data_IF_470856170698
#
_entry.id   IF_470856170698
#
_cell.length_a   1.000
_cell.length_b   1.000
_cell.length_c   1.000
_cell.angle_alpha   90.00
_cell.angle_beta   90.00
_cell.angle_gamma   90.00
#
_symmetry.space_group_name_H-M   'P 1'
#
loop_
_entity.id
_entity.type
_entity.pdbx_description
1 polymer ?
#
# COMPACT_ATOMS: atom_id res chain seq x y z
N UNK A 1 -0.71 -31.33 30.81
CA UNK A 1 0.11 -29.65 29.87
C UNK A 1 0.97 -29.10 30.82
N UNK A 2 1.07 -29.36 31.75
CA UNK A 2 2.07 -29.02 33.10
C UNK A 2 3.41 -29.51 32.55
N UNK A 3 3.42 -30.64 32.73
CA UNK A 3 4.44 -31.85 32.44
C UNK A 3 5.23 -31.33 30.66
N UNK A 4 4.85 -31.25 29.92
CA UNK A 4 4.99 -31.35 28.83
C UNK A 4 5.40 -29.70 28.43
N UNK A 5 5.33 -28.51 29.29
CA UNK A 5 5.81 -27.49 29.43
C UNK A 5 7.19 -27.59 29.97
N UNK A 6 7.33 -28.26 30.84
CA UNK A 6 8.73 -28.27 31.46
C UNK A 6 10.02 -28.61 30.34
N UNK A 7 9.56 -29.88 29.67
CA UNK A 7 10.81 -29.93 28.36
C UNK A 7 10.61 -28.90 27.35
N UNK A 8 9.85 -28.14 27.21
CA UNK A 8 10.02 -27.19 26.32
C UNK A 8 11.73 -26.70 26.14
N UNK A 9 12.27 -25.82 25.22
CA UNK A 9 13.61 -25.26 25.00
C UNK A 9 13.23 -23.86 26.16
N UNK A 10 14.17 -23.51 26.58
CA UNK A 10 13.64 -22.01 27.45
C UNK A 10 13.80 -21.03 26.66
N UNK A 11 14.07 -20.86 25.66
CA UNK A 11 13.78 -19.76 24.20
C UNK A 11 12.63 -19.87 24.10
N UNK A 12 11.57 -21.11 24.27
CA UNK A 12 10.25 -21.34 23.75
C UNK A 12 8.75 -20.83 25.02
N UNK A 13 9.74 -21.53 26.00
CA UNK A 13 8.83 -20.78 27.38
C UNK A 13 8.84 -19.35 27.77
N UNK A 14 10.01 -18.82 27.30
CA UNK A 14 10.15 -17.29 27.54
C UNK A 14 9.41 -16.16 26.83
N UNK A 15 9.52 -16.64 25.13
CA UNK A 15 8.44 -16.34 24.57
C UNK A 15 7.08 -16.63 24.48
N UNK A 16 6.32 -17.35 25.11
CA UNK A 16 5.14 -17.67 25.55
C UNK A 16 4.96 -16.84 27.37
N UNK A 17 6.09 -16.72 27.91
CA UNK A 17 5.93 -16.00 28.71
C UNK A 17 5.39 -14.57 28.43
N UNK A 18 6.26 -13.96 27.36
CA UNK A 18 6.68 -12.65 26.89
C UNK A 18 4.87 -12.47 26.13
N UNK A 19 4.26 -12.98 25.26
CA UNK A 19 3.24 -13.29 24.54
C UNK A 19 1.86 -13.73 26.01
N UNK A 20 2.31 -14.31 26.77
CA UNK A 20 1.06 -14.40 27.61
C UNK A 20 0.74 -12.76 28.83
N UNK A 21 2.38 -12.22 29.00
CA UNK A 21 2.35 -11.24 29.79
C UNK A 21 1.61 -9.71 28.52
N UNK A 22 2.18 -9.63 27.51
CA UNK A 22 1.74 -8.90 26.18
C UNK A 22 -0.14 -9.08 26.16
N UNK A 23 -0.66 -10.33 26.15
CA UNK A 23 -2.31 -10.65 25.95
C UNK A 23 -2.84 -10.01 27.61
N UNK A 24 -2.08 -10.22 28.80
CA UNK A 24 -2.76 -9.60 30.03
C UNK A 24 -2.41 -8.04 29.31
N UNK A 25 -1.57 -7.56 29.31
CA UNK A 25 -1.66 -6.45 29.57
C UNK A 25 -2.72 -5.69 27.88
N UNK A 26 -2.49 -6.31 27.03
CA UNK A 26 -3.51 -6.15 26.26
C UNK A 26 -4.92 -5.86 26.94
N UNK A 27 -5.18 -7.64 27.03
CA UNK A 27 -6.79 -7.25 27.88
C UNK A 27 -6.72 -6.13 28.73
N UNK A 28 -6.19 -6.23 30.31
CA UNK A 28 -6.01 -4.90 31.20
C UNK A 28 -6.36 -3.85 30.29
N UNK A 29 -5.63 -2.99 29.39
CA UNK A 29 -5.47 -1.93 29.03
C UNK A 29 -7.47 -1.81 27.82
N UNK A 30 -7.66 -3.02 26.95
CA UNK A 30 -8.98 -3.15 26.56
C UNK A 30 -10.22 -3.25 27.90
N UNK A 31 -9.61 -3.67 29.04
CA UNK A 31 -10.67 -3.32 30.00
C UNK A 31 -10.68 -2.63 30.36
N UNK A 32 -9.91 -1.58 30.67
CA UNK A 32 -10.17 -0.10 31.01
C UNK A 32 -10.55 0.89 30.13
N UNK A 33 -9.98 0.74 28.61
CA UNK A 33 -10.83 1.34 28.28
C UNK A 33 -12.88 0.79 27.48
N UNK A 34 -12.63 -0.07 27.69
CA UNK A 34 -14.65 -0.85 27.68
C UNK A 34 -15.03 -0.10 29.35
N UNK A 35 -14.39 -0.32 30.57
CA UNK A 35 -15.18 0.57 31.70
C UNK A 35 -14.79 1.66 31.40
N UNK A 36 -14.52 2.87 30.79
CA UNK A 36 -14.18 4.19 30.38
C UNK A 36 -15.70 4.20 29.29
N UNK A 37 -16.07 3.57 28.18
CA UNK A 37 -17.27 3.45 27.39
C UNK A 37 -18.01 3.14 28.48
N UNK A 38 -18.45 2.24 28.93
CA UNK A 38 -19.42 1.66 29.81
C UNK A 38 -20.09 3.31 30.93
N UNK A 39 -18.97 3.59 31.55
CA UNK A 39 -19.04 5.04 32.29
C UNK A 39 -19.78 6.38 30.91
N UNK A 40 -19.26 6.26 30.47
CA UNK A 40 -19.76 6.92 29.40
C UNK A 40 -21.00 6.62 28.73
N UNK A 41 -21.16 5.94 28.11
CA UNK A 41 -22.80 5.13 28.18
C UNK A 41 -23.17 5.40 29.06
N UNK A 42 -23.21 4.96 30.24
CA UNK A 42 -24.34 5.21 31.26
C UNK A 42 -24.58 6.98 31.55
N UNK A 43 -23.51 7.74 31.46
CA UNK A 43 -24.00 9.39 31.34
C UNK A 43 -24.64 9.83 30.37
N UNK A 44 -24.20 9.42 29.09
CA UNK A 44 -25.12 9.91 27.90
C UNK A 44 -26.18 9.06 27.50
N UNK A 45 -26.45 8.01 27.96
CA UNK A 45 -28.14 6.61 27.99
C UNK A 45 -29.18 7.96 28.48
N UNK A 46 -29.37 8.69 29.10
CA UNK A 46 -30.67 9.48 29.37
C UNK A 46 -30.85 10.44 28.57
N UNK A 47 -29.62 10.74 27.71
CA UNK A 47 -29.44 12.17 26.93
C UNK A 47 -29.87 11.44 25.59
N UNK A 48 -29.19 10.49 24.96
CA UNK A 48 -29.36 9.77 23.86
C UNK A 48 -30.89 9.63 22.94
N UNK A 49 -31.48 9.34 23.68
CA UNK A 49 -33.19 9.32 23.05
C UNK A 49 -33.50 10.59 23.04
N UNK A 50 -33.07 11.84 23.56
CA UNK A 50 -33.71 13.12 23.31
C UNK A 50 -32.81 13.87 22.11
N UNK A 51 -31.58 13.60 22.34
CA UNK A 51 -30.64 14.11 21.14
C UNK A 51 -31.14 13.42 19.39
N UNK A 52 -31.74 12.13 19.45
CA UNK A 52 -31.81 10.90 18.70
C UNK A 52 -33.50 11.73 17.66
N UNK A 53 -34.31 12.33 18.93
CA UNK A 53 -35.41 12.97 18.81
C UNK A 53 -35.44 14.04 18.00
N UNK A 54 -34.53 14.78 18.28
CA UNK A 54 -34.07 16.04 18.08
C UNK A 54 -32.56 16.16 16.70
N UNK A 55 -32.78 14.81 16.15
CA UNK A 55 -31.96 14.58 15.14
C UNK A 55 -30.35 15.06 15.48
N UNK A 56 -29.95 15.22 16.26
CA UNK A 56 -28.89 16.29 16.93
C UNK A 56 -27.66 14.90 17.44
N UNK A 57 -26.82 14.49 16.44
CA UNK A 57 -25.33 13.71 17.10
C UNK A 57 -25.04 14.02 17.59
N UNK A 58 -24.63 12.81 18.61
CA UNK A 58 -24.10 12.68 19.97
C UNK A 58 -22.82 13.40 20.42
N UNK A 59 -21.76 13.12 19.02
CA UNK A 59 -20.55 13.90 19.12
C UNK A 59 -20.91 15.59 18.82
N UNK A 60 -21.58 15.61 18.02
CA UNK A 60 -22.16 17.42 17.51
C UNK A 60 -22.30 17.96 19.04
N UNK A 61 -23.14 17.34 19.52
CA UNK A 61 -24.25 17.86 21.12
C UNK A 61 -22.67 17.93 22.20
N UNK A 62 -21.79 17.33 22.08
CA UNK A 62 -20.27 17.09 23.19
C UNK A 62 -19.78 18.61 22.58
N UNK A 63 -19.43 19.01 21.21
CA UNK A 63 -18.14 19.57 20.70
C UNK A 63 -19.00 21.05 20.83
N UNK A 64 -20.68 20.98 20.87
CA UNK A 64 -20.92 22.26 21.29
C UNK A 64 -21.38 22.58 22.86
N UNK A 65 -21.28 21.50 23.41
CA UNK A 65 -21.19 22.00 25.01
C UNK A 65 -19.45 21.77 25.69
N UNK A 66 -18.35 21.49 25.08
CA UNK A 66 -17.14 21.88 25.29
C UNK A 66 -16.99 23.54 24.96
N UNK A 67 -17.55 23.83 23.58
CA UNK A 67 -17.24 24.92 22.82
C UNK A 67 -17.74 26.39 23.97
N UNK A 68 -19.16 25.57 24.22
CA UNK A 68 -19.80 26.55 25.33
C UNK A 68 -19.60 26.52 26.56
N UNK A 69 -18.78 25.57 27.02
CA UNK A 69 -17.92 25.92 28.52
C UNK A 69 -16.82 26.61 28.02
N UNK A 70 -15.82 26.79 27.11
CA UNK A 70 -14.45 27.48 26.63
C UNK A 70 -15.12 28.91 26.76
N UNK A 71 -16.15 29.01 26.17
CA UNK A 71 -16.65 30.37 26.07
C UNK A 71 -16.83 30.88 27.25
N UNK A 72 -17.73 30.37 28.38
CA UNK A 72 -17.99 30.30 29.50
C UNK A 72 -17.09 30.93 30.21
N UNK A 73 -15.76 30.55 30.45
CA UNK A 73 -14.76 30.43 30.94
C UNK A 73 -14.11 31.50 30.71
N UNK A 74 -13.86 31.91 29.15
CA UNK A 74 -13.19 33.48 28.89
C UNK A 74 -14.30 34.42 29.23
N UNK A 75 -15.58 34.46 28.76
CA UNK A 75 -16.30 35.33 28.79
C UNK A 75 -17.66 34.70 29.13
N UNK A 76 -17.71 34.68 30.79
CA UNK A 76 -18.97 34.40 31.68
C UNK A 76 -20.25 35.35 31.44
N UNK A 77 -20.58 36.09 30.84
CA UNK A 77 -21.35 37.07 30.63
C UNK A 77 -21.95 36.68 29.26
N UNK A 78 -21.44 36.98 28.02
CA UNK A 78 -21.44 36.46 26.58
C UNK A 78 -21.71 35.37 26.50
N UNK A 79 -21.25 33.97 27.84
CA UNK A 79 -21.61 32.50 27.64
C UNK A 79 -22.95 32.13 27.69
N UNK A 80 -23.45 33.00 29.15
CA UNK A 80 -24.79 32.81 29.72
C UNK A 80 -25.74 33.66 28.06
N UNK A 81 -25.55 34.44 27.54
CA UNK A 81 -26.68 34.75 26.99
C UNK A 81 -26.62 33.76 25.72
N UNK A 82 -24.73 33.53 25.02
CA UNK A 82 -24.98 32.65 24.05
C UNK A 82 -25.67 31.18 24.58
N UNK A 83 -25.73 30.74 25.63
CA UNK A 83 -26.52 29.69 26.00
C UNK A 83 -28.17 29.69 26.33
N UNK A 84 -28.09 30.87 26.33
CA UNK A 84 -29.63 31.10 26.39
C UNK A 84 -30.04 31.09 25.11
N UNK A 85 -29.50 32.24 24.47
CA UNK A 85 -29.81 31.92 22.64
C UNK A 85 -30.00 30.60 22.23
N UNK A 86 -29.24 30.04 22.44
CA UNK A 86 -29.54 28.25 21.82
C UNK A 86 -30.42 27.47 22.08
N UNK A 87 -30.74 27.68 23.32
CA UNK A 87 -31.97 27.10 24.37
C UNK A 87 -33.50 27.80 24.14
N UNK A 88 -33.63 29.15 23.43
CA UNK A 88 -34.68 29.83 23.56
C UNK A 88 -35.01 30.32 24.68
N UNK A 89 -33.85 30.53 25.97
CA UNK A 89 -34.37 31.47 26.78
C UNK A 89 -34.05 32.87 26.79
N UNK A 90 -35.22 33.78 27.23
CA UNK A 90 -35.37 35.13 27.13
C UNK A 90 -34.45 35.43 28.57
N UNK A 91 -33.51 35.93 28.10
CA UNK A 91 -32.45 36.47 29.53
C UNK A 91 -33.31 37.20 30.12
N UNK A 92 -34.32 38.11 29.45
CA UNK A 92 -34.85 39.60 30.31
C UNK A 92 -36.02 38.87 30.81
N UNK A 93 -36.34 37.90 31.25
CA UNK A 93 -37.38 37.34 32.12
C UNK A 93 -36.85 37.74 33.70
N UNK A 94 -35.62 37.39 33.74
CA UNK A 94 -34.41 37.10 34.61
C UNK A 94 -34.45 38.20 35.58
N UNK A 95 -34.31 39.53 34.87
CA UNK A 95 -33.91 40.84 35.42
C UNK A 95 -35.34 41.61 35.74
N UNK A 96 -35.49 41.31 37.23
CA UNK A 96 -36.16 41.72 38.36
C UNK A 96 -35.70 42.83 38.62
N UNK A 97 -36.66 44.26 38.25
CA UNK A 97 -36.56 45.45 38.33
C UNK A 97 -36.33 46.14 36.64
N UNK A 98 -38.05 46.76 36.40
CA UNK A 98 -38.07 48.18 35.83
C UNK A 98 -37.40 47.59 34.08
N UNK A 99 -39.00 47.14 33.26
CA UNK A 99 -39.18 47.39 32.59
C UNK A 99 -40.54 48.81 32.40
N UNK A 100 -40.55 49.88 31.69
CA UNK A 100 -41.65 50.68 31.82
C UNK A 100 -42.19 49.59 30.11
N UNK A 101 -43.49 49.98 31.24
CA UNK A 101 -44.65 49.20 30.39
C UNK A 101 -45.01 49.97 28.96
N UNK A 102 -45.12 49.65 28.29
CA UNK A 102 -45.70 50.30 26.50
C UNK A 102 -46.92 49.69 26.00
N UNK A 103 -48.02 50.70 27.02
CA UNK A 103 -49.23 49.88 26.39
C UNK A 103 -49.74 51.52 25.65
N UNK A 104 -49.83 51.04 24.07
CA UNK A 104 -50.49 51.97 23.33
C UNK A 104 -50.54 53.28 23.29
N UNK A 105 -49.59 54.16 21.99
CA UNK A 105 -49.93 54.97 21.72
C UNK A 105 -49.36 55.47 20.22
N UNK A 106 -49.78 55.60 19.11
CA UNK A 106 -48.99 56.08 17.48
C UNK A 106 -47.86 56.76 18.06
N UNK A 107 -47.42 55.67 17.11
CA UNK A 107 -45.99 56.50 16.06
C UNK A 107 -44.77 57.09 17.00
N UNK A 108 -43.84 56.17 17.61
CA UNK A 108 -42.74 56.22 17.65
C UNK A 108 -41.69 54.74 17.94
N UNK A 109 -40.40 54.39 17.30
CA UNK A 109 -39.18 54.33 17.48
C UNK A 109 -39.26 53.48 18.62
N UNK A 110 -38.57 52.02 17.94
CA UNK A 110 -38.35 51.00 19.33
C UNK A 110 -37.31 51.49 20.22
N UNK A 111 -37.39 50.97 21.22
CA UNK A 111 -36.24 51.12 22.09
C UNK A 111 -34.87 50.52 22.03
N UNK A 112 -33.81 51.67 21.63
CA UNK A 112 -33.12 51.10 21.35
C UNK A 112 -32.38 50.27 22.60
N UNK A 113 -31.54 49.45 21.94
CA UNK A 113 -30.76 48.43 22.61
C UNK A 113 -29.48 49.55 23.46
N UNK A 114 -29.42 49.47 24.82
CA UNK A 114 -28.25 50.23 25.22
C UNK A 114 -26.94 50.60 24.15
N UNK A 115 -26.70 51.72 23.73
CA UNK A 115 -26.14 51.92 22.57
C UNK A 115 -24.41 51.47 22.49
N UNK A 116 -24.28 51.33 24.32
CA UNK A 116 -22.63 50.92 24.43
C UNK A 116 -22.56 49.34 23.81
N UNK A 117 -24.00 48.37 24.11
CA UNK A 117 -23.62 46.90 24.16
C UNK A 117 -23.92 46.64 22.48
N UNK A 118 -24.62 47.25 21.92
CA UNK A 118 -25.04 47.70 20.11
C UNK A 118 -23.31 47.37 19.50
N UNK A 119 -22.39 48.63 20.33
CA UNK A 119 -21.26 49.04 19.72
C UNK A 119 -20.36 47.63 20.07
N UNK A 120 -20.53 46.77 20.80
CA UNK A 120 -19.56 45.59 21.46
C UNK A 120 -20.46 44.21 20.15
N UNK A 121 -21.52 44.02 20.32
CA UNK A 121 -22.00 42.97 19.51
C UNK A 121 -22.12 43.27 18.13
N UNK A 122 -21.84 44.39 17.58
CA UNK A 122 -21.59 44.30 16.31
C UNK A 122 -20.15 43.86 15.67
N UNK A 123 -19.02 43.67 16.24
CA UNK A 123 -17.72 43.97 15.91
C UNK A 123 -17.46 42.05 16.63
N UNK A 124 -18.35 41.72 17.27
CA UNK A 124 -17.97 40.71 17.62
C UNK A 124 -19.02 39.26 16.87
N UNK A 125 -20.04 40.15 16.17
CA UNK A 125 -20.81 38.92 15.32
C UNK A 125 -19.42 39.31 14.07
N UNK A 126 -19.24 40.32 13.75
CA UNK A 126 -17.93 40.04 12.12
C UNK A 126 -16.75 38.99 12.47
N UNK A 127 -16.55 39.16 13.58
CA UNK A 127 -15.30 38.42 13.80
C UNK A 127 -15.76 36.87 14.28
N UNK A 128 -16.79 36.59 14.71
CA UNK A 128 -17.50 35.13 14.11
C UNK A 128 -18.05 34.74 13.28
N UNK A 129 -18.15 35.95 11.77
CA UNK A 129 -18.32 35.38 10.70
C UNK A 129 -17.17 35.33 10.18
N UNK A 130 -15.93 36.41 10.50
CA UNK A 130 -14.64 36.00 9.82
C UNK A 130 -13.88 34.51 10.18
N UNK A 131 -14.60 34.30 11.61
CA UNK A 131 -13.27 32.92 11.98
C UNK A 131 -14.28 31.71 11.50
N UNK A 132 -15.77 32.17 11.42
CA UNK A 132 -16.59 30.83 10.28
C UNK A 132 -15.85 30.62 8.67
N UNK A 133 -15.50 31.89 8.34
CA UNK A 133 -15.09 31.43 7.27
C UNK A 133 -13.74 31.28 6.72
N UNK A 134 -13.10 31.69 7.87
CA UNK A 134 -11.60 30.96 8.24
C UNK A 134 -11.77 29.23 8.08
N UNK A 135 -12.55 28.74 9.26
CA UNK A 135 -13.09 27.36 9.62
C UNK A 135 -13.30 26.55 8.20
N UNK A 136 -14.16 27.19 7.27
CA UNK A 136 -14.49 26.66 6.06
C UNK A 136 -13.32 26.57 5.56
N UNK A 137 -12.47 27.61 5.12
CA UNK A 137 -10.98 27.53 4.40
C UNK A 137 -10.59 26.20 4.83
N UNK A 138 -10.01 26.40 5.78
CA UNK A 138 -9.35 25.46 6.42
C UNK A 138 -9.83 24.13 6.16
N UNK A 139 -10.88 23.79 6.06
CA UNK A 139 -11.21 22.37 5.87
C UNK A 139 -11.69 22.25 5.10
N UNK A 140 -11.92 22.88 3.71
CA UNK A 140 -11.82 23.00 2.28
C UNK A 140 -10.35 22.84 2.15
N UNK A 141 -9.55 23.24 2.30
CA UNK A 141 -7.99 23.49 2.58
C UNK A 141 -7.54 21.71 2.78
N UNK A 142 -7.99 21.13 4.20
CA UNK A 142 -7.20 19.73 4.60
C UNK A 142 -7.59 18.95 3.76
N UNK A 143 -9.01 19.03 3.02
CA UNK A 143 -9.46 18.22 2.61
C UNK A 143 -8.49 17.53 0.65
N UNK A 144 -8.59 19.14 0.45
CA UNK A 144 -7.81 19.75 -0.88
C UNK A 144 -6.44 18.46 -1.06
N UNK A 145 -6.26 18.98 0.37
CA UNK A 145 -4.10 18.55 0.51
C UNK A 145 -4.54 16.71 0.96
N UNK A 146 -5.69 16.11 1.24
CA UNK A 146 -5.11 14.59 1.42
C UNK A 146 -6.09 14.49 0.40
N UNK A 147 -6.55 14.52 -0.61
CA UNK A 147 -6.70 14.15 -1.97
C UNK A 147 -6.11 14.22 -2.83
N UNK A 148 -4.85 15.44 -2.88
CA UNK A 148 -3.63 15.66 -3.61
C UNK A 148 -2.67 14.68 -3.00
N UNK A 149 -2.32 14.25 -2.09
CA UNK A 149 -1.62 13.16 -1.17
C UNK A 149 -2.06 11.83 -1.75
N UNK A 150 -3.41 11.49 -1.28
CA UNK A 150 -3.61 10.24 -2.12
C UNK A 150 -3.26 10.16 -3.83
N UNK A 151 -3.46 11.50 -4.78
CA UNK A 151 -3.38 11.26 -6.39
C UNK A 151 -1.43 10.49 -6.06
N UNK A 152 -1.21 11.94 -5.01
CA UNK A 152 0.28 11.92 -5.93
C UNK A 152 0.76 10.17 -5.18
N UNK A 153 0.31 9.77 -3.97
CA UNK A 153 0.41 8.12 -3.85
C UNK A 153 0.00 7.16 -5.07
N UNK A 154 -1.06 7.52 -5.50
CA UNK A 154 -1.89 6.53 -6.92
C UNK A 154 -0.83 7.09 -7.90
N UNK A 155 0.00 8.05 -8.22
CA UNK A 155 0.42 8.47 -8.97
C UNK A 155 1.96 7.83 -9.05
N UNK A 156 2.61 7.61 -8.04
CA UNK A 156 3.85 7.05 -7.58
C UNK A 156 3.87 5.47 -7.65
N UNK A 157 2.89 5.41 -7.35
CA UNK A 157 2.63 3.86 -7.70
C UNK A 157 2.98 3.17 -9.03
N UNK A 158 1.70 4.03 -9.67
CA UNK A 158 1.48 3.86 -11.11
C UNK A 158 2.38 3.82 -11.70
N UNK A 159 3.70 4.84 -11.61
CA UNK A 159 5.12 5.63 -12.17
C UNK A 159 6.32 3.63 -11.65
N UNK A 160 5.74 3.09 -10.65
CA UNK A 160 6.98 2.37 -10.43
C UNK A 160 6.95 1.33 -11.18
N UNK A 161 8.05 1.02 -11.57
CA UNK A 161 8.07 -0.28 -12.78
C UNK A 161 8.00 -1.98 -12.08
N UNK A 162 7.64 -1.95 -11.26
CA UNK A 162 7.05 -3.09 -10.48
C UNK A 162 5.40 -3.38 -10.90
N UNK A 163 4.77 -2.31 -10.83
CA UNK A 163 3.40 -2.00 -11.18
C UNK A 163 2.98 -2.05 -12.33
N UNK A 164 3.42 -2.62 -13.49
CA UNK A 164 3.17 -2.72 -15.36
C UNK A 164 1.95 -2.66 -15.52
N UNK A 165 1.16 -3.14 -14.32
CA UNK A 165 -0.52 -3.74 -15.33
C UNK A 165 -0.87 -2.62 -14.34
N UNK A 166 -0.94 -1.65 -13.85
CA UNK A 166 -1.81 -0.36 -12.67
C UNK A 166 -2.74 -0.14 -13.41
N UNK A 167 -2.05 0.70 -14.56
CA UNK A 167 -3.07 1.05 -15.52
C UNK A 167 -4.78 0.25 -15.94
N UNK A 168 -4.13 -0.68 -16.61
CA UNK A 168 -5.47 -2.06 -16.71
C UNK A 168 -6.14 -2.57 -15.21
N UNK A 169 -5.53 -2.56 -14.14
CA UNK A 169 -6.49 -2.85 -13.27
C UNK A 169 -6.76 -1.84 -12.22
N UNK A 170 -6.57 -0.46 -12.73
CA UNK A 170 -7.07 0.69 -11.71
C UNK A 170 -8.26 1.11 -11.77
N UNK A 171 -9.40 0.69 -11.94
CA UNK A 171 -10.66 0.98 -11.96
C UNK A 171 -11.20 -0.17 -10.77
N UNK A 172 -10.46 -1.56 -10.80
CA UNK A 172 -10.97 -2.37 -9.81
C UNK A 172 -9.75 -2.13 -8.75
N UNK A 173 -9.28 -1.47 -8.48
CA UNK A 173 -8.45 -0.95 -7.39
C UNK A 173 -8.90 -0.25 -6.96
N UNK A 174 -9.12 0.47 -7.47
CA UNK A 174 -10.51 1.45 -7.12
C UNK A 174 -11.39 1.32 -5.87
N UNK A 175 -12.31 0.43 -6.60
CA UNK A 175 -13.41 -0.13 -6.54
C UNK A 175 -12.87 -0.98 -5.21
N UNK A 176 -11.73 -1.81 -5.06
CA UNK A 176 -11.15 -2.36 -3.42
C UNK A 176 -11.31 -1.38 -2.40
N UNK A 177 -10.49 -0.36 -2.61
CA UNK A 177 -10.64 0.22 -1.94
C UNK A 177 -11.39 1.11 -1.33
N UNK A 178 -12.44 1.73 -2.09
CA UNK A 178 -13.38 2.33 -1.40
C UNK A 178 -14.66 1.51 -1.41
N UNK A 179 -14.71 -0.22 -1.60
CA UNK A 179 -15.68 -0.99 -0.75
C UNK A 179 -15.12 -1.87 0.64
N UNK A 180 -13.65 -1.38 1.09
CA UNK A 180 -12.93 -1.60 1.67
C UNK A 180 -12.26 -2.99 1.76
N UNK A 181 -12.57 -3.86 0.85
CA UNK A 181 -12.41 -5.05 0.74
C UNK A 181 -10.24 -5.22 0.70
N UNK A 182 -9.64 -3.91 0.27
CA UNK A 182 -8.34 -3.81 0.15
C UNK A 182 -7.65 -3.13 1.40
N UNK A 183 -7.26 -3.02 2.59
CA UNK A 183 -6.68 -1.70 3.05
C UNK A 183 -5.58 -1.32 2.88
N UNK A 184 -4.92 -1.96 1.89
CA UNK A 184 -3.65 -1.02 0.87
C UNK A 184 -3.41 -0.55 -0.29
N UNK A 185 -3.30 0.27 -0.90
CA UNK A 185 -2.60 -0.06 -2.52
C UNK A 185 -2.24 -1.40 -3.24
N UNK A 186 -1.57 -1.36 -2.51
CA UNK A 186 -0.51 -2.40 -2.94
C UNK A 186 -1.47 -3.95 -2.89
N UNK A 187 -2.11 -4.04 -1.53
CA UNK A 187 -3.30 -5.65 -1.30
C UNK A 187 -4.60 -5.23 -2.91
N UNK A 188 -4.96 -3.61 -2.99
CA UNK A 188 -5.78 -3.77 -3.89
C UNK A 188 -5.24 -3.91 -5.40
N UNK A 189 -4.13 -3.75 -5.46
CA UNK A 189 -3.45 -4.25 -6.82
C UNK A 189 -3.00 -5.80 -7.13
N UNK A 190 -2.15 -6.02 -5.97
CA UNK A 190 -2.52 -7.64 -5.95
C UNK A 190 -3.84 -8.41 -6.17
N UNK A 191 -5.14 -8.17 -5.47
CA UNK A 191 -6.28 -8.60 -6.07
C UNK A 191 -6.59 -8.33 -7.04
N UNK A 192 -6.22 -6.72 -7.68
CA UNK A 192 -6.94 -6.75 -8.97
C UNK A 192 -6.49 -7.50 -9.99
N UNK A 193 -5.10 -7.70 -9.88
CA UNK A 193 -4.03 -8.33 -11.20
C UNK A 193 -4.51 -9.80 -10.98
N UNK A 194 -5.23 -10.27 -9.77
CA UNK A 194 -5.02 -12.05 -9.40
C UNK A 194 -6.75 -12.00 -10.12
N UNK A 195 -7.55 -10.99 -10.35
CA UNK A 195 -8.74 -10.83 -10.74
C UNK A 195 -8.92 -10.64 -12.11
N UNK A 196 -8.21 -9.92 -12.72
CA UNK A 196 -8.15 -9.60 -14.14
C UNK A 196 -7.58 -10.44 -15.15
N UNK A 197 -8.44 -10.44 -16.30
CA UNK A 197 -8.16 -12.43 -17.01
C UNK A 197 -7.25 -12.02 -17.99
N UNK A 198 -7.31 -10.38 -18.60
CA UNK A 198 -6.17 -9.98 -19.47
C UNK A 198 -4.81 -10.05 -18.54
N UNK A 199 -4.50 -9.80 -17.89
CA UNK A 199 -2.87 -9.60 -16.81
C UNK A 199 -2.92 -11.53 -16.40
N UNK A 200 -3.70 -12.24 -16.72
CA UNK A 200 -3.72 -13.17 -16.04
C UNK A 200 -3.24 -14.60 -17.46
N UNK A 201 -3.80 -14.02 -18.45
CA UNK A 201 -3.20 -14.21 -20.00
C UNK A 201 -1.52 -13.66 -20.13
N UNK A 202 -1.26 -12.63 -20.27
CA UNK A 202 0.01 -11.91 -20.27
C UNK A 202 1.07 -12.97 -19.00
N UNK A 203 0.62 -12.63 -18.12
CA UNK A 203 1.71 -13.74 -17.42
C UNK A 203 1.77 -15.06 -17.39
N UNK A 204 0.58 -15.70 -18.01
CA UNK A 204 0.72 -16.93 -18.76
C UNK A 204 1.55 -17.29 -19.84
N UNK A 205 1.59 -15.79 -20.39
CA UNK A 205 2.15 -15.97 -21.69
C UNK A 205 3.91 -15.73 -21.48
N UNK A 206 3.72 -14.71 -20.74
CA UNK A 206 5.52 -14.79 -20.54
C UNK A 206 6.01 -15.53 -19.78
N UNK A 207 5.51 -16.34 -18.60
CA UNK A 207 5.77 -17.92 -18.04
C UNK A 207 6.18 -18.80 -19.47
N UNK A 208 5.33 -19.34 -20.27
CA UNK A 208 5.68 -20.03 -21.35
C UNK A 208 6.46 -19.63 -22.48
N UNK A 209 6.39 -17.87 -22.57
CA UNK A 209 7.95 -17.73 -23.23
C UNK A 209 9.06 -18.03 -23.01
N UNK A 210 9.55 -17.39 -21.63
CA UNK A 210 10.48 -17.75 -20.82
C UNK A 210 10.95 -19.17 -20.55
N UNK A 211 10.17 -20.55 -20.21
CA UNK A 211 9.49 -21.24 -20.32
C UNK A 211 10.69 -22.02 -22.25
N UNK A 212 9.83 -21.14 -22.95
CA UNK A 212 10.77 -21.73 -23.85
C UNK A 212 12.01 -21.25 -24.30
N UNK A 213 12.18 -19.90 -24.50
CA UNK A 213 13.62 -19.29 -24.14
C UNK A 213 14.60 -19.97 -23.78
N UNK A 214 14.70 -20.75 -22.15
CA UNK A 214 15.28 -21.54 -21.53
C UNK A 214 15.46 -22.72 -21.90
N UNK A 215 14.72 -23.52 -22.57
CA UNK A 215 14.79 -24.53 -23.51
C UNK A 215 15.61 -24.26 -24.62
N UNK A 216 14.95 -23.45 -25.63
CA UNK A 216 16.03 -22.98 -26.62
C UNK A 216 17.83 -22.68 -26.44
N UNK A 217 17.83 -22.10 -25.44
CA UNK A 217 19.46 -21.87 -24.70
C UNK A 217 20.18 -23.16 -24.28
N UNK A 218 19.35 -24.06 -23.06
CA UNK A 218 19.60 -25.01 -23.04
C UNK A 218 19.98 -26.22 -24.28
N UNK A 219 19.15 -26.18 -25.05
CA UNK A 219 19.74 -26.89 -26.74
C UNK A 219 20.56 -26.70 -27.00
N UNK A 220 20.82 -25.05 -27.65
CA UNK A 220 21.86 -23.92 -27.72
C UNK A 220 23.51 -25.04 -27.07
N UNK A 221 23.08 -24.38 -25.58
CA UNK A 221 24.70 -24.70 -25.47
C UNK A 221 24.72 -26.35 -25.41
N UNK A 222 23.89 -27.58 -25.37
CA UNK A 222 24.32 -28.33 -25.61
C UNK A 222 24.70 -29.18 -26.87
N UNK A 223 24.39 -28.57 -28.15
CA UNK A 223 24.76 -28.61 -29.53
C UNK A 223 26.23 -27.82 -29.62
N UNK A 224 26.64 -26.88 -28.87
CA UNK A 224 27.58 -26.12 -29.12
C UNK A 224 28.62 -26.80 -28.08
N UNK A 225 28.64 -28.07 -27.07
CA UNK A 225 28.85 -28.94 -26.38
C UNK A 225 29.33 -29.61 -26.97
N UNK A 226 28.34 -30.41 -27.69
CA UNK A 226 28.95 -31.49 -28.66
C UNK A 226 29.52 -31.15 -30.08
N UNK A 227 29.47 -30.13 -30.65
CA UNK A 227 30.52 -29.31 -31.32
C UNK A 227 31.80 -29.39 -31.02
N UNK A 228 31.94 -28.76 -29.81
CA UNK A 228 33.34 -28.62 -28.89
C UNK A 228 33.99 -30.05 -29.04
N UNK A 229 33.33 -30.96 -28.52
CA UNK A 229 33.81 -32.51 -28.29
C UNK A 229 33.84 -32.94 -29.68
N UNK A 230 32.96 -33.13 -30.58
CA UNK A 230 33.63 -33.26 -31.88
C UNK A 230 34.79 -33.15 -32.74
N UNK A 231 34.74 -31.58 -32.36
CA UNK A 231 35.71 -30.96 -32.78
C UNK A 231 37.37 -31.41 -32.04
N UNK A 232 37.50 -31.43 -30.97
CA UNK A 232 38.16 -32.04 -29.78
C UNK A 232 38.73 -33.59 -30.48
N UNK A 233 37.66 -34.70 -30.38
CA UNK A 233 37.66 -35.84 -31.35
C UNK A 233 38.31 -35.89 -32.39
N UNK A 234 38.14 -35.11 -33.06
CA UNK A 234 38.73 -34.87 -34.88
C UNK A 234 40.06 -34.35 -34.64
N UNK A 235 40.42 -33.40 -33.63
CA UNK A 235 41.59 -33.25 -33.49
C UNK A 235 42.57 -34.14 -32.74
N UNK A 236 42.30 -34.77 -31.88
CA UNK A 236 42.65 -35.86 -31.38
C UNK A 236 42.93 -37.26 -32.26
N UNK A 237 42.12 -37.73 -33.18
CA UNK A 237 42.22 -38.41 -34.60
C UNK A 237 43.19 -37.75 -35.30
N UNK A 238 43.13 -36.27 -35.46
CA UNK A 238 44.52 -35.91 -36.31
C UNK A 238 45.46 -36.19 -35.83
N UNK A 239 45.72 -35.51 -34.47
CA UNK A 239 47.27 -35.99 -33.85
C UNK A 239 47.79 -37.37 -33.28
N UNK A 240 46.89 -38.15 -33.24
CA UNK A 240 47.42 -39.21 -33.13
C UNK A 240 48.07 -39.94 -35.00
N UNK A 241 47.64 -39.26 -35.65
CA UNK A 241 47.47 -39.36 -37.29
C UNK A 241 49.13 -38.91 -37.59
N UNK A 242 49.99 -38.69 -36.56
CA UNK A 242 51.71 -38.19 -36.76
C UNK A 242 52.57 -39.29 -36.03
N UNK A 243 52.31 -40.77 -36.86
CA UNK A 243 53.54 -41.04 -36.58
C UNK A 243 53.49 -41.72 -37.95
N UNK A 244 54.34 -40.34 -38.33
CA UNK A 244 55.01 -40.06 -40.10
C UNK A 244 55.34 -39.38 -40.41
N UNK A 245 56.45 -38.84 -39.48
CA UNK A 245 57.40 -37.81 -39.91
C UNK A 245 57.59 -37.45 -41.45
N UNK A 246 57.00 -36.43 -42.26
CA UNK A 246 57.72 -36.63 -43.77
C UNK A 246 59.04 -36.03 -43.15
N UNK A 247 60.01 -36.63 -43.49
CA UNK A 247 61.52 -36.16 -44.05
C UNK A 247 61.54 -35.17 -44.81
N UNK A 248 62.08 -33.95 -44.69
CA UNK A 248 62.55 -32.72 -45.66
C UNK A 248 63.47 -33.77 -46.86
N UNK A 249 62.70 -34.21 -48.00
CA UNK A 249 63.78 -34.48 -49.07
C UNK A 249 63.11 -35.57 -49.46
N UNK A 250 62.01 -36.22 -49.63
CA UNK A 250 61.45 -37.41 -49.84
C UNK A 250 60.31 -37.36 -51.29
N UNK A 251 61.46 -37.55 -52.02
CA UNK A 251 60.65 -37.47 -53.70
C UNK A 251 59.21 -37.68 -53.79
N UNK A 252 58.96 -37.39 -54.93
CA UNK A 252 57.11 -38.57 -55.30
C UNK A 252 57.69 -39.94 -55.43
N UNK A 253 56.35 -40.62 -54.76
CA UNK A 253 56.27 -42.25 -55.09
C UNK A 253 56.66 -42.41 -56.57
N UNK A 254 57.30 -43.00 -56.96
CA UNK A 254 57.09 -43.96 -58.60
C UNK A 254 55.99 -43.86 -58.58
N UNK A 255 55.40 -44.74 -59.91
CA UNK A 255 54.21 -44.67 -60.66
C UNK A 255 54.43 -46.19 -60.25
N UNK A 256 53.42 -46.92 -59.30
CA UNK A 256 53.34 -48.41 -58.89
C UNK A 256 53.66 -49.10 -57.33
N UNK A 257 54.38 -47.94 -56.25
CA UNK A 257 54.19 -48.22 -55.04
C UNK A 257 52.77 -48.13 -54.31
N UNK A 258 52.53 -49.34 -53.89
CA UNK A 258 50.99 -49.55 -52.58
C UNK A 258 51.72 -49.07 -51.29
N UNK A 259 52.66 -48.03 -51.07
CA UNK A 259 52.83 -47.26 -49.94
C UNK A 259 53.18 -48.63 -48.89
N UNK A 260 52.90 -50.03 -49.09
CA UNK A 260 53.36 -50.76 -48.56
C UNK A 260 54.62 -51.97 -48.87
N UNK A 261 56.28 -51.74 -48.29
CA UNK A 261 57.30 -52.11 -48.88
C UNK A 261 57.14 -53.85 -48.78
N UNK A 262 56.45 -54.48 -47.87
CA UNK A 262 56.15 -55.75 -48.37
C UNK A 262 55.41 -56.19 -49.33
N UNK A 263 54.30 -55.13 -50.07
CA UNK A 263 53.53 -55.43 -51.33
C UNK A 263 54.05 -55.22 -51.98
N UNK A 264 55.44 -54.12 -52.24
CA UNK A 264 56.09 -53.68 -53.15
C UNK A 264 56.97 -54.91 -53.59
N UNK A 265 57.77 -55.11 -52.72
CA UNK A 265 58.49 -56.35 -52.62
C UNK A 265 58.16 -57.65 -53.15
N UNK A 266 56.92 -58.13 -52.99
CA UNK A 266 56.16 -59.22 -53.96
C UNK A 266 55.62 -58.92 -54.93
N UNK A 267 54.98 -57.70 -55.23
CA UNK A 267 54.89 -57.05 -56.84
C UNK A 267 56.45 -57.06 -57.39
N UNK A 268 57.63 -56.68 -57.26
CA UNK A 268 58.46 -56.91 -57.66
C UNK A 268 59.22 -58.10 -58.17
N UNK A 269 59.30 -59.09 -56.73
CA UNK A 269 59.38 -60.36 -57.22
C UNK A 269 58.57 -61.19 -58.23
N UNK A 270 57.26 -61.13 -58.10
CA UNK A 270 56.37 -61.66 -59.26
C UNK A 270 56.50 -61.38 -60.65
N UNK A 271 57.27 -60.08 -60.65
CA UNK A 271 57.52 -59.37 -61.81
C UNK A 271 58.72 -59.85 -62.71
N UNK A 272 59.77 -60.63 -61.38
CA UNK A 272 61.13 -60.95 -61.85
C UNK A 272 60.72 -62.73 -62.33
N UNK A 273 59.89 -63.49 -61.69
CA UNK A 273 59.59 -64.54 -61.55
C UNK A 273 58.37 -64.86 -63.20
N UNK A 274 58.16 -63.46 -63.63
CA UNK A 274 57.44 -63.47 -65.41
C UNK A 274 58.51 -63.47 -65.95
N UNK A 275 59.36 -63.23 -65.99
CA UNK A 275 60.47 -62.52 -66.76
C UNK A 275 61.67 -63.96 -67.05
N UNK A 276 61.56 -64.46 -66.05
CA UNK A 276 62.54 -66.10 -66.06
C UNK A 276 61.24 -67.10 -66.84
#
# INVERSE_FOLDING_TARGET
MKAQWADLKPEVQQAFHKLEDTVQNAKAEWGRKGERLNRYDEIMAPRKDKLDLQGVDEFTFLKTLCAAQDYLERDPVGGIQYLARSYGVDLRQFGGGQSPQLTGAEGQQAPTAQPEFAAVLTPLQQQVQALQQQLQQFSQHSEAEKLAQAQAEVDAFAANPANIYFENVRPMVAKYLETGQAQTLQDAYDMAVWAHPETREILIQAQTQNAAKATQEAQAKKAQEEQQKAKAQAAAKAAGSVTGAPTPGASAPAPGSTGNLREDLLAAKRLVESRA
#
